data_IF_297238654034
#
_entry.id   IF_297238654034
#
_cell.length_a   1.000
_cell.length_b   1.000
_cell.length_c   1.000
_cell.angle_alpha   90.00
_cell.angle_beta   90.00
_cell.angle_gamma   90.00
#
_symmetry.space_group_name_H-M   'P 1'
#
loop_
_entity.id
_entity.type
_entity.pdbx_description
1 polymer ?
#
# COMPACT_ATOMS: atom_id res chain seq x y z
N UNK A 1 -17.94 -9.08 -4.40
CA UNK A 1 -18.65 -7.88 -4.89
C UNK A 1 -18.26 -7.12 -5.66
N UNK A 2 -17.77 -6.39 -4.48
CA UNK A 2 -17.25 -4.83 -4.10
C UNK A 2 -15.77 -4.79 -6.01
N UNK A 3 -15.11 -5.62 -5.60
CA UNK A 3 -13.64 -5.87 -6.41
C UNK A 3 -14.31 -6.11 -7.97
N UNK A 4 -15.21 -6.86 -7.80
CA UNK A 4 -15.99 -6.91 -9.46
C UNK A 4 -16.78 -6.03 -9.88
N UNK A 5 -17.07 -4.72 -8.92
CA UNK A 5 -17.70 -4.08 -9.63
C UNK A 5 -16.54 -2.36 -10.33
N UNK A 6 -15.58 -2.83 -9.10
CA UNK A 6 -14.10 -2.21 -9.61
C UNK A 6 -13.71 -2.47 -10.69
N UNK A 7 -13.55 -3.72 -10.95
CA UNK A 7 -13.04 -4.44 -12.77
C UNK A 7 -14.41 -3.77 -13.73
N UNK A 8 -15.26 -4.41 -13.34
CA UNK A 8 -16.12 -3.68 -14.62
C UNK A 8 -16.56 -2.47 -14.47
N UNK A 9 -16.09 -1.40 -14.08
CA UNK A 9 -15.98 0.17 -13.62
C UNK A 9 -14.73 0.48 -14.62
N UNK A 10 -13.68 -0.32 -14.76
CA UNK A 10 -11.98 -0.20 -15.36
C UNK A 10 -12.71 -0.37 -16.97
N UNK A 11 -13.31 -1.79 -17.10
CA UNK A 11 -13.33 -1.77 -18.28
C UNK A 11 -14.34 -1.22 -19.38
N UNK A 12 -15.72 -0.86 -18.38
CA UNK A 12 -16.69 0.19 -19.31
C UNK A 12 -15.73 1.62 -19.41
N UNK A 13 -14.48 1.87 -18.49
CA UNK A 13 -13.90 3.51 -18.81
C UNK A 13 -13.05 3.18 -20.23
N UNK A 14 -13.24 1.74 -20.74
CA UNK A 14 -11.71 1.89 -21.64
C UNK A 14 -10.50 1.12 -21.69
N UNK A 15 -10.23 1.10 -20.09
CA UNK A 15 -8.88 0.63 -19.58
C UNK A 15 -8.80 -1.08 -19.27
N UNK A 16 -7.82 -1.47 -19.29
CA UNK A 16 -7.47 -2.61 -19.34
C UNK A 16 -7.31 -2.84 -17.92
N UNK A 17 -8.03 -3.95 -17.22
CA UNK A 17 -7.40 -4.23 -15.42
C UNK A 17 -6.52 -5.18 -15.35
N UNK A 18 -5.53 -4.51 -14.61
CA UNK A 18 -4.16 -5.48 -14.55
C UNK A 18 -2.80 -4.80 -15.08
N UNK A 19 -3.20 -4.55 -16.43
CA UNK A 19 -2.32 -3.84 -17.35
C UNK A 19 -2.39 -1.76 -17.24
N UNK A 20 -3.39 -1.55 -17.15
CA UNK A 20 -3.19 0.06 -17.47
C UNK A 20 -3.71 0.42 -15.96
N UNK A 21 -4.40 0.09 -14.83
CA UNK A 21 -5.42 -0.26 -14.06
C UNK A 21 -5.54 -1.25 -13.21
N UNK A 22 -4.34 -1.35 -11.62
CA UNK A 22 -5.01 -2.53 -10.70
C UNK A 22 -4.76 -1.94 -9.77
N UNK A 23 -5.47 -2.78 -8.78
CA UNK A 23 -6.02 -2.61 -7.69
C UNK A 23 -5.43 -2.43 -6.43
N UNK A 24 -5.58 -1.34 -5.51
CA UNK A 24 -4.82 -1.58 -4.40
C UNK A 24 -5.45 -1.82 -3.06
N UNK A 25 -5.23 -2.33 -1.93
CA UNK A 25 -6.32 -3.00 -0.66
C UNK A 25 -5.82 -2.03 0.31
N UNK A 26 -6.42 -0.94 1.10
CA UNK A 26 -6.29 -1.35 2.63
C UNK A 26 -7.67 -1.87 3.44
N UNK A 27 -6.88 -2.86 4.33
CA UNK A 27 -7.44 -3.52 4.59
C UNK A 27 -8.06 -3.05 6.33
N UNK A 28 -7.23 -2.53 6.55
CA UNK A 28 -7.14 -1.94 8.11
C UNK A 28 -7.48 -2.97 9.06
N UNK A 29 -6.85 -4.25 9.37
CA UNK A 29 -7.35 -5.26 10.03
C UNK A 29 -7.36 -5.30 11.00
N UNK A 30 -6.52 -4.10 12.18
CA UNK A 30 -6.97 -3.83 13.14
C UNK A 30 -8.11 -3.93 13.85
N UNK A 31 -8.57 -3.07 12.99
CA UNK A 31 -10.34 -3.32 13.39
C UNK A 31 -11.13 -4.05 13.25
N UNK A 32 -10.95 -5.32 12.40
CA UNK A 32 -11.40 -6.18 12.61
C UNK A 32 -10.81 -7.14 13.86
N UNK A 33 -9.66 -7.00 14.14
CA UNK A 33 -9.32 -7.80 15.20
C UNK A 33 -10.09 -7.95 16.34
N UNK A 34 -10.10 -9.29 17.55
CA UNK A 34 -10.63 -9.72 18.76
C UNK A 34 -9.79 -9.92 19.36
N UNK A 35 -8.88 -9.01 20.45
CA UNK A 35 -7.52 -9.22 21.10
C UNK A 35 -7.82 -10.36 22.15
N UNK A 36 -9.10 -10.79 22.62
CA UNK A 36 -9.46 -11.58 23.66
C UNK A 36 -9.31 -12.87 22.84
N UNK A 37 -9.75 -13.09 21.57
CA UNK A 37 -10.07 -14.37 21.07
C UNK A 37 -8.71 -14.69 19.78
N UNK A 38 -7.92 -13.57 20.03
CA UNK A 38 -6.73 -14.31 18.91
C UNK A 38 -7.16 -13.84 17.53
N UNK A 39 -8.21 -13.01 17.11
CA UNK A 39 -8.69 -13.93 15.73
C UNK A 39 -9.52 -12.56 14.99
N UNK A 40 -10.28 -12.23 14.05
CA UNK A 40 -10.35 -11.71 12.75
C UNK A 40 -11.97 -11.71 12.71
N UNK A 41 -12.95 -10.69 13.48
CA UNK A 41 -14.54 -10.45 12.74
C UNK A 41 -15.05 -10.02 11.29
N UNK A 42 -15.47 -10.68 10.95
CA UNK A 42 -16.40 -10.18 9.82
C UNK A 42 -17.97 -10.01 9.75
N UNK A 43 -17.53 -9.10 10.33
CA UNK A 43 -19.63 -8.46 10.44
C UNK A 43 -20.42 -7.93 9.00
N UNK A 44 -19.74 -8.33 7.77
CA UNK A 44 -20.46 -7.98 6.62
C UNK A 44 -20.80 -9.27 5.97
N UNK A 45 -19.57 -10.37 6.41
CA UNK A 45 -20.12 -11.74 5.93
C UNK A 45 -20.60 -12.32 6.56
N UNK A 46 -20.54 -12.33 7.87
CA UNK A 46 -21.46 -12.62 9.39
C UNK A 46 -23.03 -12.66 8.88
N UNK A 47 -23.29 -11.12 8.47
CA UNK A 47 -24.53 -10.63 7.95
C UNK A 47 -25.01 -11.55 7.12
N UNK A 48 -24.46 -11.57 6.29
CA UNK A 48 -24.99 -12.34 4.34
C UNK A 48 -25.13 -13.76 4.90
N UNK A 49 -24.20 -14.30 5.90
CA UNK A 49 -24.49 -15.80 6.10
C UNK A 49 -25.00 -16.35 7.61
N UNK A 50 -25.40 -14.99 8.04
CA UNK A 50 -26.10 -15.47 9.23
C UNK A 50 -25.57 -16.57 10.28
N UNK A 51 -24.27 -16.04 10.25
CA UNK A 51 -23.60 -16.97 11.40
C UNK A 51 -22.12 -16.17 11.31
N UNK A 52 -21.56 -16.32 12.54
CA UNK A 52 -20.56 -15.58 12.74
C UNK A 52 -19.21 -15.71 12.19
N UNK A 53 -18.45 -15.23 11.94
CA UNK A 53 -17.53 -15.11 10.87
C UNK A 53 -16.41 -15.01 11.29
N UNK A 54 -15.35 -15.93 11.50
CA UNK A 54 -13.85 -15.42 12.00
C UNK A 54 -12.82 -15.83 11.23
N UNK A 55 -11.32 -15.33 11.29
CA UNK A 55 -10.26 -15.87 10.48
C UNK A 55 -9.34 -16.02 11.80
N UNK A 56 -8.26 -16.43 11.50
CA UNK A 56 -7.27 -16.52 12.58
C UNK A 56 -6.02 -15.55 11.37
N UNK A 57 -5.13 -15.68 11.46
CA UNK A 57 -3.75 -14.92 10.65
C UNK A 57 -3.94 -16.08 9.25
N UNK A 58 -3.83 -16.90 8.89
CA UNK A 58 -3.47 -17.80 8.14
C UNK A 58 -4.79 -18.26 7.14
N UNK A 59 -5.86 -18.33 8.04
CA UNK A 59 -7.00 -18.12 7.36
C UNK A 59 -7.18 -16.53 6.40
N UNK A 60 -6.35 -16.02 7.30
CA UNK A 60 -6.70 -14.01 6.33
C UNK A 60 -5.59 -14.25 5.45
N UNK A 61 -4.13 -14.78 5.56
CA UNK A 61 -3.67 -15.48 4.16
C UNK A 61 -4.39 -15.68 3.18
N UNK A 62 -4.86 -17.03 3.65
CA UNK A 62 -5.57 -17.48 2.60
C UNK A 62 -6.68 -16.80 2.04
N UNK A 63 -7.71 -16.68 2.64
CA UNK A 63 -8.44 -15.48 1.68
C UNK A 63 -7.63 -14.13 0.84
N UNK A 64 -6.74 -13.65 1.36
CA UNK A 64 -6.03 -12.32 0.41
C UNK A 64 -5.55 -13.64 -1.13
N UNK A 65 -5.04 -14.50 -0.65
CA UNK A 65 -4.23 -15.72 -1.94
C UNK A 65 -5.25 -15.45 -2.98
N UNK A 66 -6.75 -16.14 -2.29
CA UNK A 66 -7.97 -16.17 -3.54
C UNK A 66 -8.35 -14.87 -4.03
N UNK A 67 -8.11 -13.70 -3.31
CA UNK A 67 -8.44 -12.58 -4.41
C UNK A 67 -7.57 -12.41 -4.94
N UNK A 68 -5.91 -12.25 -4.62
CA UNK A 68 -4.99 -12.00 -5.58
C UNK A 68 -4.79 -13.02 -6.64
N UNK A 69 -5.41 -14.01 -6.90
CA UNK A 69 -5.68 -14.88 -7.87
C UNK A 69 -6.87 -14.53 -8.86
N UNK A 70 -7.67 -13.66 -8.29
CA UNK A 70 -9.13 -13.56 -8.84
C UNK A 70 -9.15 -12.15 -8.99
N UNK A 71 -8.42 -11.29 -8.87
CA UNK A 71 -8.95 -9.94 -9.00
C UNK A 71 -6.94 -9.00 -9.66
N UNK A 72 -7.12 -8.38 -10.10
CA UNK A 72 -5.88 -7.61 -10.60
C UNK A 72 -5.05 -6.69 -9.31
N UNK A 73 -5.10 -7.22 -8.06
CA UNK A 73 -4.56 -7.01 -6.60
C UNK A 73 -3.10 -6.70 -6.58
N UNK A 74 -2.21 -5.88 -6.68
CA UNK A 74 -1.11 -5.45 -6.64
C UNK A 74 -0.28 -5.11 -5.43
N UNK A 75 -1.12 -4.45 -4.68
CA UNK A 75 -1.22 -3.95 -3.24
C UNK A 75 -1.52 -4.18 -1.92
N UNK A 76 -1.43 -4.60 -0.97
CA UNK A 76 -2.28 -5.15 0.67
C UNK A 76 -1.95 -4.38 1.52
N UNK A 77 -2.43 -3.28 1.94
CA UNK A 77 -1.70 -2.22 3.06
C UNK A 77 -2.89 -3.01 4.16
N UNK A 78 -1.98 -3.16 5.54
CA UNK A 78 -2.68 -3.21 6.72
C UNK A 78 -3.16 -4.96 6.95
N UNK A 79 -2.45 -5.73 5.73
CA UNK A 79 -3.34 -7.50 5.78
C UNK A 79 -3.72 -7.96 7.23
N UNK A 80 -2.50 -7.20 8.29
CA UNK A 80 -3.07 -7.99 9.70
C UNK A 80 -3.12 -7.16 10.71
N UNK A 81 -3.27 -7.53 11.95
CA UNK A 81 -3.57 -6.92 13.31
C UNK A 81 -1.70 -6.01 13.53
N UNK A 82 -1.70 -5.01 14.11
CA UNK A 82 -0.12 -4.41 13.88
C UNK A 82 0.57 -4.40 14.74
N UNK A 83 0.58 -5.84 15.97
CA UNK A 83 0.80 -6.68 16.56
C UNK A 83 1.19 -7.52 16.13
N UNK A 84 0.42 -8.44 15.37
CA UNK A 84 1.01 -9.78 14.97
C UNK A 84 2.15 -9.89 13.72
N UNK A 85 2.70 -9.38 14.98
CA UNK A 85 4.55 -9.96 13.65
C UNK A 85 4.64 -11.53 13.26
N UNK A 86 4.49 -12.52 13.97
CA UNK A 86 4.08 -13.78 13.48
C UNK A 86 2.70 -13.86 12.60
N UNK A 87 2.01 -13.27 12.25
CA UNK A 87 0.91 -13.43 11.20
C UNK A 87 1.51 -12.95 9.86
N UNK A 88 2.01 -11.68 10.53
CA UNK A 88 2.68 -10.68 9.05
C UNK A 88 3.80 -11.65 8.30
N UNK A 89 4.67 -12.07 9.05
CA UNK A 89 6.00 -12.67 8.75
C UNK A 89 5.78 -14.10 8.08
N UNK A 90 4.30 -14.87 8.10
CA UNK A 90 3.66 -15.92 6.90
C UNK A 90 2.98 -15.07 6.25
N UNK A 91 2.34 -14.46 6.00
CA UNK A 91 1.86 -13.22 5.04
C UNK A 91 3.03 -12.62 4.35
N UNK A 92 3.61 -12.38 4.30
CA UNK A 92 4.95 -12.31 3.76
C UNK A 92 5.31 -13.28 2.91
N UNK A 93 5.67 -14.34 3.46
CA UNK A 93 6.36 -15.73 3.19
C UNK A 93 5.65 -16.35 1.90
N UNK A 94 4.28 -15.39 1.46
CA UNK A 94 3.11 -16.53 1.02
C UNK A 94 2.99 -15.60 -0.10
N UNK A 95 2.43 -14.15 0.48
CA UNK A 95 2.47 -13.40 -0.67
C UNK A 95 3.72 -12.08 -0.91
N UNK A 96 4.50 -11.56 -0.67
CA UNK A 96 4.99 -11.30 -0.48
C UNK A 96 6.01 -11.15 -2.04
N UNK A 97 6.19 -11.78 -2.41
CA UNK A 97 6.62 -11.86 -3.86
C UNK A 97 5.73 -11.99 -4.97
N UNK A 98 4.34 -11.76 -4.71
CA UNK A 98 3.38 -11.74 -5.93
C UNK A 98 2.94 -10.06 -5.73
N UNK A 99 2.64 -9.63 -4.29
CA UNK A 99 2.31 -8.23 -4.19
C UNK A 99 3.30 -6.99 -3.22
N UNK A 100 2.85 -5.87 -2.86
CA UNK A 100 3.20 -5.34 -1.98
C UNK A 100 2.14 -5.17 -1.03
N UNK A 101 3.15 -5.43 0.18
CA UNK A 101 2.56 -5.82 1.54
C UNK A 101 2.79 -4.20 2.53
N UNK A 102 2.26 -3.68 2.26
CA UNK A 102 2.26 -2.19 2.98
C UNK A 102 2.18 -1.99 4.45
N UNK A 103 2.95 -1.63 5.35
CA UNK A 103 2.20 -1.34 6.83
C UNK A 103 2.32 -0.18 6.91
N UNK A 104 1.11 0.31 7.41
CA UNK A 104 0.72 1.57 7.53
C UNK A 104 0.78 1.19 9.34
N UNK A 105 -0.49 1.12 10.18
CA UNK A 105 -0.39 0.77 11.23
C UNK A 105 0.59 0.02 12.41
N UNK A 106 1.26 -1.02 11.39
CA UNK A 106 2.05 -2.24 11.45
C UNK A 106 3.28 -1.37 11.85
N UNK A 107 3.75 0.35 11.09
CA UNK A 107 5.14 0.91 11.29
C UNK A 107 4.63 2.37 11.66
N UNK A 108 3.75 2.95 11.78
CA UNK A 108 3.33 4.19 12.46
C UNK A 108 4.08 5.21 11.71
N UNK A 109 4.56 4.76 10.41
CA UNK A 109 6.04 5.66 9.96
C UNK A 109 7.31 6.11 11.06
N UNK A 110 7.34 4.91 11.85
CA UNK A 110 8.52 5.10 13.23
C UNK A 110 9.50 4.38 12.82
N UNK A 111 10.71 4.30 12.36
CA UNK A 111 12.17 3.87 11.95
C UNK A 111 12.53 2.35 13.18
N UNK A 112 12.19 2.39 14.42
CA UNK A 112 11.71 1.49 15.66
C UNK A 112 11.47 0.71 15.02
N UNK A 113 9.80 0.80 14.58
CA UNK A 113 9.25 -0.74 14.08
C UNK A 113 9.32 -0.68 12.83
N UNK A 114 10.23 0.20 12.00
CA UNK A 114 10.15 -0.18 10.06
C UNK A 114 11.66 -1.03 10.83
N UNK A 115 12.54 -1.14 11.18
CA UNK A 115 13.66 -1.65 11.52
C UNK A 115 13.26 -3.35 12.33
N UNK A 116 12.55 -3.34 13.22
CA UNK A 116 12.16 -4.93 14.02
C UNK A 116 11.40 -5.43 12.37
N UNK A 117 10.64 -4.59 11.57
CA UNK A 117 9.89 -5.39 10.51
C UNK A 117 11.09 -5.83 9.22
N UNK A 118 12.01 -5.07 8.97
CA UNK A 118 13.17 -5.61 8.38
C UNK A 118 13.86 -6.57 8.90
N UNK A 119 14.49 -6.52 10.13
CA UNK A 119 14.95 -7.63 10.78
C UNK A 119 14.31 -9.06 11.18
N UNK A 120 12.84 -9.04 10.97
CA UNK A 120 11.76 -9.97 10.68
C UNK A 120 11.83 -10.77 9.73
N UNK A 121 11.45 -9.70 8.64
CA UNK A 121 11.46 -9.84 7.15
C UNK A 121 9.93 -9.56 7.07
N UNK A 122 9.45 -8.88 7.47
CA UNK A 122 7.80 -8.51 7.56
C UNK A 122 7.61 -7.53 6.73
N UNK A 123 6.17 -7.45 6.10
CA UNK A 123 5.86 -6.54 5.05
C UNK A 123 6.90 -6.53 3.93
N UNK A 124 7.18 -5.36 2.62
CA UNK A 124 7.70 -4.89 1.74
C UNK A 124 7.67 -3.66 0.96
N UNK A 125 6.91 -2.84 2.28
CA UNK A 125 6.31 -1.40 1.91
C UNK A 125 6.10 -1.17 3.54
N UNK A 126 6.32 0.57 3.38
CA UNK A 126 5.78 1.28 4.29
C UNK A 126 4.62 2.01 3.79
N UNK A 127 3.71 3.41 4.20
CA UNK A 127 3.22 4.06 4.22
C UNK A 127 3.82 5.19 4.81
N UNK A 128 4.24 6.34 4.28
CA UNK A 128 4.76 7.30 5.05
C UNK A 128 3.55 8.24 5.50
N UNK A 129 3.04 8.97 6.62
CA UNK A 129 2.04 9.63 6.99
C UNK A 129 3.62 11.03 7.46
N UNK A 130 3.77 12.16 7.35
CA UNK A 130 4.85 12.63 7.57
C UNK A 130 4.49 13.84 8.90
N UNK A 131 2.60 13.61 9.50
CA UNK A 131 2.18 14.56 10.82
C UNK A 131 1.94 13.14 11.59
N UNK A 132 2.25 11.80 11.43
CA UNK A 132 2.23 11.04 12.26
C UNK A 132 3.79 10.36 12.79
N UNK A 133 4.87 10.98 12.53
CA UNK A 133 5.95 10.91 13.19
C UNK A 133 6.51 12.15 13.24
N UNK A 134 5.45 13.49 12.84
CA UNK A 134 5.89 14.43 13.36
C UNK A 134 6.97 15.41 12.75
N UNK A 135 7.90 15.06 12.26
CA UNK A 135 8.78 16.03 11.84
C UNK A 135 9.69 15.47 10.38
N UNK A 136 9.88 16.19 9.47
CA UNK A 136 10.32 16.42 7.91
C UNK A 136 11.56 15.10 8.04
N UNK A 137 12.86 15.61 9.02
CA UNK A 137 13.88 14.74 8.87
C UNK A 137 13.67 12.90 9.54
N UNK A 138 12.25 13.06 10.79
CA UNK A 138 12.09 11.41 11.42
C UNK A 138 11.48 10.75 9.98
N UNK A 139 10.52 12.12 9.05
CA UNK A 139 9.64 11.16 7.23
C UNK A 139 10.98 10.48 6.74
N UNK A 140 12.23 11.46 6.50
CA UNK A 140 12.94 11.00 5.27
C UNK A 140 14.25 10.11 6.11
N UNK A 141 14.34 9.62 7.33
CA UNK A 141 15.18 8.77 8.09
C UNK A 141 14.24 7.17 7.61
N UNK A 142 12.87 7.05 7.68
CA UNK A 142 11.97 6.22 7.67
C UNK A 142 11.94 5.95 6.12
N UNK A 143 12.08 6.97 5.21
CA UNK A 143 11.78 6.68 3.73
C UNK A 143 13.18 5.84 3.48
N UNK A 144 14.46 6.77 4.06
CA UNK A 144 16.11 6.17 3.64
C UNK A 144 16.06 4.42 3.87
N UNK A 145 15.33 4.59 5.02
CA UNK A 145 15.59 3.48 6.03
C UNK A 145 15.32 2.15 4.85
N UNK A 146 13.83 2.43 4.55
CA UNK A 146 12.85 1.36 3.89
C UNK A 146 13.58 1.15 2.33
N UNK A 147 14.03 2.50 1.65
CA UNK A 147 14.58 2.01 0.83
C UNK A 147 16.30 1.24 0.93
N UNK A 148 17.03 1.43 1.65
CA UNK A 148 18.13 0.88 1.82
C UNK A 148 17.63 -0.49 2.19
N UNK A 149 16.98 -0.87 2.36
CA UNK A 149 16.21 -2.46 3.17
C UNK A 149 15.81 -2.98 2.06
N UNK A 150 15.47 -2.01 0.57
CA UNK A 150 14.50 -2.82 -0.24
C UNK A 150 13.58 -3.09 -0.18
N UNK A 151 12.62 -2.09 1.08
CA UNK A 151 11.43 -1.88 0.52
C UNK A 151 11.04 -0.77 0.28
N UNK A 152 9.47 -0.50 -0.31
CA UNK A 152 9.01 0.12 -0.76
C UNK A 152 8.44 1.68 -0.10
N UNK A 153 8.15 3.02 -0.55
CA UNK A 153 7.64 3.70 0.28
C UNK A 153 6.23 3.99 -0.44
N UNK A 154 5.29 4.37 0.32
CA UNK A 154 4.16 4.99 -0.05
C UNK A 154 4.08 6.23 0.58
N UNK A 155 4.28 6.79 0.12
CA UNK A 155 3.61 8.56 0.78
C UNK A 155 2.56 9.10 0.74
N UNK A 156 1.76 9.30 2.15
CA UNK A 156 -0.01 9.04 2.08
C UNK A 156 -0.48 10.54 2.57
N UNK A 157 -1.73 10.88 2.20
CA UNK A 157 -2.82 11.85 3.28
C UNK A 157 -3.19 11.18 4.30
N UNK A 158 -3.93 11.98 4.66
CA UNK A 158 -5.13 11.74 6.18
C UNK A 158 -5.97 11.73 5.56
N UNK A 159 -7.01 10.87 6.24
CA UNK A 159 -8.44 11.09 6.13
C UNK A 159 -9.04 12.89 5.98
N UNK A 160 -8.48 13.60 7.28
CA UNK A 160 -8.85 15.07 7.27
C UNK A 160 -7.42 15.95 6.21
N UNK A 161 -7.96 16.39 5.74
CA UNK A 161 -6.82 17.11 4.63
C UNK A 161 -7.17 18.35 4.60
N UNK A 162 -6.06 19.29 3.78
CA UNK A 162 -5.94 20.70 3.29
C UNK A 162 -5.49 20.84 1.85
N UNK A 163 -6.22 21.73 1.12
CA UNK A 163 -5.61 21.90 0.19
C UNK A 163 -3.51 21.79 -0.36
N UNK A 164 -3.34 22.07 0.87
CA UNK A 164 -1.19 21.57 1.12
C UNK A 164 -1.04 20.50 0.58
N UNK A 165 -0.31 20.88 -0.80
CA UNK A 165 0.29 20.12 -1.47
C UNK A 165 1.55 19.29 -1.29
N UNK A 166 2.29 19.89 -0.26
CA UNK A 166 3.36 19.33 0.42
C UNK A 166 4.02 18.18 -0.08
N UNK A 167 2.97 17.01 0.18
CA UNK A 167 3.12 15.28 -0.08
C UNK A 167 3.65 15.21 -1.07
N UNK A 168 2.87 15.62 -2.68
CA UNK A 168 3.39 15.42 -3.65
C UNK A 168 4.87 16.03 -4.16
N UNK A 169 5.26 17.16 -3.54
CA UNK A 169 6.27 17.67 -3.90
C UNK A 169 7.61 16.13 -3.14
N UNK A 170 7.04 15.98 -1.81
CA UNK A 170 8.09 15.50 -0.89
C UNK A 170 8.23 13.68 -1.69
N UNK A 171 6.86 13.29 -2.56
CA UNK A 171 6.70 11.83 -3.13
C UNK A 171 7.90 11.61 -4.54
N UNK A 172 7.98 12.71 -5.33
CA UNK A 172 8.94 12.95 -6.34
C UNK A 172 10.41 13.30 -5.33
N UNK A 173 10.44 14.32 -4.44
CA UNK A 173 12.36 14.35 -4.26
C UNK A 173 12.35 13.30 -3.65
N UNK A 174 12.10 12.43 -2.73
CA UNK A 174 12.11 11.01 -2.17
C UNK A 174 12.47 9.99 -3.12
N UNK A 175 12.02 10.38 -4.56
CA UNK A 175 11.76 9.05 -5.41
C UNK A 175 11.11 8.01 -5.01
N UNK A 176 10.02 8.35 -4.07
CA UNK A 176 9.21 7.12 -3.49
C UNK A 176 8.17 6.20 -4.74
N UNK A 177 7.98 6.90 -5.68
CA UNK A 177 7.15 6.17 -6.97
C UNK A 177 5.74 5.86 -6.75
N UNK A 178 5.44 6.25 -5.60
CA UNK A 178 3.96 6.20 -5.24
C UNK A 178 3.35 7.26 -4.37
N UNK A 179 2.12 7.55 -4.68
CA UNK A 179 1.29 8.11 -3.30
C UNK A 179 -0.22 7.48 -3.14
N UNK A 180 -0.29 7.81 -1.71
CA UNK A 180 -1.91 7.78 -1.55
C UNK A 180 -2.64 8.87 -1.57
N UNK A 181 -3.35 9.67 -2.26
CA UNK A 181 -3.67 10.95 -2.23
C UNK A 181 -5.23 11.04 -2.08
N UNK A 182 -5.84 10.06 -2.48
CA UNK A 182 -7.24 9.83 -2.41
C UNK A 182 -7.88 9.99 -3.82
N UNK A 183 -9.36 9.56 -3.82
CA UNK A 183 -10.09 9.65 -5.22
C UNK A 183 -9.96 11.26 -5.73
N UNK A 184 -9.22 11.49 -7.17
CA UNK A 184 -9.07 13.01 -8.04
C UNK A 184 -10.77 14.09 -7.62
N UNK A 185 -11.85 13.97 -6.76
CA UNK A 185 -12.98 14.48 -6.92
C UNK A 185 -13.11 15.72 -5.55
N UNK A 186 -12.39 15.74 -4.62
CA UNK A 186 -12.66 16.77 -3.70
C UNK A 186 -11.19 17.97 -3.90
N UNK A 187 -11.28 19.19 -3.33
CA UNK A 187 -9.99 20.38 -4.05
C UNK A 187 -8.70 19.47 -3.04
N UNK A 188 -8.86 19.13 -1.97
CA UNK A 188 -8.20 18.94 -1.07
C UNK A 188 -7.36 17.45 -1.38
N UNK A 189 -7.61 16.75 -2.62
CA UNK A 189 -6.81 15.62 -3.16
C UNK A 189 -6.25 16.59 -4.29
N UNK A 190 -7.21 17.29 -5.52
CA UNK A 190 -6.82 17.70 -6.73
C UNK A 190 -5.50 18.62 -6.46
N UNK A 191 -5.62 19.33 -4.96
CA UNK A 191 -4.37 19.74 -4.79
C UNK A 191 -3.09 19.26 -5.28
N UNK A 192 -2.76 17.67 -4.89
CA UNK A 192 -2.11 16.83 -4.85
C UNK A 192 -1.58 16.60 -6.27
N UNK A 193 -2.97 16.48 -7.13
CA UNK A 193 -2.50 15.67 -8.30
C UNK A 193 -2.15 17.25 -9.28
N UNK A 194 -2.72 18.29 -8.91
CA UNK A 194 -2.22 19.29 -9.41
C UNK A 194 -1.04 19.38 -9.40
N UNK A 195 -0.03 19.39 -8.30
CA UNK A 195 1.11 20.05 -8.18
C UNK A 195 2.55 18.65 -8.72
N UNK A 196 1.81 17.38 -8.74
CA UNK A 196 2.30 16.73 -9.66
C UNK A 196 2.56 16.73 -11.30
N UNK A 197 1.15 17.16 -11.52
CA UNK A 197 0.97 18.05 -13.26
C UNK A 197 2.07 18.90 -13.18
N UNK A 198 2.19 19.91 -12.35
CA UNK A 198 3.07 20.73 -12.03
C UNK A 198 4.48 20.58 -12.26
N UNK A 199 4.78 19.34 -11.16
CA UNK A 199 6.25 19.14 -11.14
C UNK A 199 6.82 18.48 -12.71
N UNK A 200 5.85 17.22 -13.41
CA UNK A 200 6.02 17.06 -14.91
C UNK A 200 6.51 18.04 -15.47
N UNK A 201 6.06 19.31 -15.83
CA UNK A 201 5.93 20.65 -16.22
C UNK A 201 7.30 21.10 -16.30
N UNK A 202 7.57 20.91 -14.86
CA UNK A 202 9.35 22.09 -14.34
C UNK A 202 10.55 20.94 -14.69
N UNK A 203 10.32 19.30 -14.86
CA UNK A 203 11.35 18.82 -14.80
C UNK A 203 11.16 18.43 -16.55
N UNK A 204 10.28 18.44 -16.93
CA UNK A 204 9.70 18.16 -18.82
C UNK A 204 11.23 16.82 -19.03
N UNK A 205 11.62 17.11 -19.79
CA UNK A 205 12.62 15.71 -20.18
C UNK A 205 13.38 14.93 -19.57
N UNK A 206 13.96 15.45 -18.34
CA UNK A 206 14.57 14.93 -17.13
C UNK A 206 13.47 14.13 -16.42
N UNK A 207 12.25 14.64 -16.57
CA UNK A 207 10.67 13.95 -15.68
C UNK A 207 10.89 12.10 -16.01
N UNK A 208 11.10 10.80 -14.65
CA UNK A 208 11.09 9.66 -15.07
C UNK A 208 10.13 9.37 -13.85
N UNK A 209 9.47 8.12 -14.51
CA UNK A 209 8.12 7.75 -13.95
C UNK A 209 8.97 6.35 -13.72
N UNK A 210 9.38 5.29 -12.73
CA UNK A 210 9.66 4.30 -12.63
C UNK A 210 8.24 3.41 -11.83
N UNK A 211 7.67 2.92 -12.57
CA UNK A 211 6.25 1.87 -12.10
C UNK A 211 7.24 1.21 -11.14
N UNK A 212 6.56 1.15 -9.76
CA UNK A 212 7.08 0.34 -8.92
C UNK A 212 6.23 -1.35 -9.23
N UNK A 213 5.57 -1.42 -9.98
CA UNK A 213 4.83 -2.69 -10.59
C UNK A 213 5.36 -3.38 -11.34
N UNK A 214 5.56 -2.59 -12.51
CA UNK A 214 6.31 -3.00 -13.58
C UNK A 214 6.90 -4.25 -13.58
N UNK A 215 6.24 -5.31 -14.27
CA UNK A 215 7.24 -6.36 -14.44
C UNK A 215 8.93 -6.52 -14.59
N UNK A 216 9.66 -6.68 -14.03
CA UNK A 216 10.91 -6.21 -14.81
C UNK A 216 11.20 -7.18 -15.66
N UNK A 217 11.74 -6.75 -16.96
CA UNK A 217 12.05 -7.26 -17.99
C UNK A 217 12.79 -8.18 -17.87
N UNK A 218 13.32 -9.33 -18.14
CA UNK A 218 14.49 -10.15 -18.35
C UNK A 218 15.26 -9.43 -19.17
N UNK A 219 16.18 -8.59 -18.62
CA UNK A 219 16.76 -8.15 -19.49
C UNK A 219 18.04 -9.38 -19.84
N UNK A 220 17.98 -9.92 -20.95
CA UNK A 220 18.85 -10.98 -21.52
C UNK A 220 20.46 -10.07 -21.18
N UNK A 221 20.78 -10.72 -20.76
CA UNK A 221 22.12 -11.12 -20.72
C UNK A 221 22.87 -10.34 -22.23
N UNK A 222 22.88 -9.11 -22.12
CA UNK A 222 24.13 -9.00 -23.35
C UNK A 222 25.68 -9.63 -23.54
N UNK A 223 25.34 -10.89 -23.96
CA UNK A 223 26.42 -11.54 -24.78
C UNK A 223 27.58 -10.83 -25.24
N UNK A 224 28.36 -9.96 -24.68
CA UNK A 224 29.44 -9.29 -25.93
C UNK A 224 30.40 -10.50 -26.09
#
# INVERSE_FOLDING_TARGET
>A
EVLTLIVHAVEKAGYKPGEEIAIAIDAASSELYDEEKGVYFFPGESRMKGEKIYRDAREMTEYYEKLVEKFPIVSIEDGLWEDDWEGWKYLTEHLGKKVQLVGDDLFVTNIKRLRCGIQLEVANAILIKVNQIGTLTETLDAVEMAQHAGYRAVISHRSGETEDSFIADLAVACGAGQIKTGAPCRSDRNAKYNQLLRIHEQLGTLGRYNDPFAKKSQKKPCIK
#
